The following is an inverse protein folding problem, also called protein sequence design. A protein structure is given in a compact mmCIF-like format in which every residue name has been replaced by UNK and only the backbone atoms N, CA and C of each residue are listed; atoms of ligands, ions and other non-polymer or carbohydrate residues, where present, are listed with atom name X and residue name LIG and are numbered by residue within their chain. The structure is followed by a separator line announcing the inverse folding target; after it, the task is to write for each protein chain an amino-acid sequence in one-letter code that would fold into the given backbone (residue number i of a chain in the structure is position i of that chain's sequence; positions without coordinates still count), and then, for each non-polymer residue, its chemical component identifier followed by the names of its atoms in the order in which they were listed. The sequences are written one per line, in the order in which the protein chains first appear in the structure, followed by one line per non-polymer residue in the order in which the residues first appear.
data_IF_920115810247
#
_entry.id   IF_920115810247
#
_cell.length_a   1.000
_cell.length_b   1.000
_cell.length_c   1.000
_cell.angle_alpha   90.00
_cell.angle_beta   90.00
_cell.angle_gamma   90.00
#
_symmetry.space_group_name_H-M   'P 1'
#
loop_
_entity.id
_entity.type
_entity.pdbx_description
1 polymer ?
#
# COMPACT_ATOMS: atom_id res chain seq x y z
N UNK A 1 -2.19 2.61 24.52
CA UNK A 1 -1.99 1.80 22.81
C UNK A 1 -0.52 2.42 21.76
N UNK A 2 0.25 1.81 22.26
CA UNK A 2 1.68 2.22 21.13
C UNK A 2 0.99 1.66 19.65
N UNK A 3 0.38 2.20 19.07
CA UNK A 3 0.21 2.13 17.16
C UNK A 3 1.59 2.07 16.89
N UNK A 4 2.51 1.24 16.11
CA UNK A 4 3.51 1.06 15.52
C UNK A 4 2.78 2.32 14.38
N UNK A 5 4.03 2.94 14.36
CA UNK A 5 4.12 3.75 12.73
C UNK A 5 3.81 2.70 11.54
N UNK A 6 4.47 1.66 11.68
CA UNK A 6 4.26 0.88 10.69
C UNK A 6 3.71 -0.79 11.18
N UNK A 7 2.51 -0.68 10.23
CA UNK A 7 1.52 -1.91 10.16
C UNK A 7 2.25 -2.88 9.49
N UNK A 8 2.29 -4.39 10.01
CA UNK A 8 2.82 -5.34 10.07
C UNK A 8 1.99 -5.69 8.23
N UNK A 9 0.96 -5.17 8.19
CA UNK A 9 -0.11 -5.56 7.29
C UNK A 9 -1.70 -4.94 7.06
N UNK A 10 -1.70 -4.39 6.36
CA UNK A 10 -3.44 -4.22 5.65
C UNK A 10 -3.66 -4.41 4.61
N UNK A 11 -5.16 -3.82 4.44
CA UNK A 11 -5.91 -4.08 3.33
C UNK A 11 -6.30 -2.79 2.43
N UNK A 12 -6.42 -3.15 1.10
CA UNK A 12 -6.76 -1.99 0.22
C UNK A 12 -8.18 -2.21 -0.50
N UNK A 13 -9.34 -2.08 0.25
CA UNK A 13 -10.34 -1.87 -0.27
C UNK A 13 -10.55 -1.10 -1.74
N UNK A 14 -11.38 -1.68 -2.59
CA UNK A 14 -11.98 -0.41 -3.91
C UNK A 14 -13.20 -1.26 -4.14
N UNK A 15 -13.74 0.74 -3.93
CA UNK A 15 -15.21 0.87 -3.92
C UNK A 15 -15.81 1.02 -5.21
N UNK A 16 -17.00 0.96 -6.10
CA UNK A 16 -17.84 1.78 -7.02
C UNK A 16 -17.86 3.09 -6.70
N UNK A 17 -18.49 4.01 -7.22
CA UNK A 17 -19.09 5.57 -7.17
C UNK A 17 -20.43 5.28 -6.25
N UNK A 18 -20.71 4.00 -5.93
CA UNK A 18 -22.06 3.55 -5.31
C UNK A 18 -21.76 3.04 -4.01
N UNK A 19 -20.06 3.22 -3.71
CA UNK A 19 -19.72 2.61 -2.03
C UNK A 19 -20.23 1.05 -1.99
N UNK A 20 -20.33 0.12 -3.31
CA UNK A 20 -19.98 -1.30 -2.86
C UNK A 20 -18.91 -1.34 -3.24
N UNK A 21 -18.04 -2.39 -2.29
CA UNK A 21 -17.01 -3.02 -2.87
C UNK A 21 -17.09 -4.10 -4.16
N UNK A 22 -15.93 -3.69 -4.15
CA UNK A 22 -15.34 -4.51 -6.04
C UNK A 22 -14.55 -5.56 -5.92
N UNK A 23 -13.23 -4.58 -5.30
CA UNK A 23 -12.06 -5.40 -4.78
C UNK A 23 -11.01 -5.16 -3.22
N UNK A 24 -10.49 -6.22 -2.54
CA UNK A 24 -10.30 -6.75 -1.53
C UNK A 24 -9.01 -7.12 -1.55
N UNK A 25 -8.11 -6.53 -1.74
CA UNK A 25 -6.70 -6.95 -1.95
C UNK A 25 -5.77 -6.68 -0.56
N UNK A 26 -5.39 -7.98 -0.04
CA UNK A 26 -4.69 -8.21 1.07
C UNK A 26 -3.04 -8.00 0.64
N UNK A 27 -2.06 -7.19 1.82
CA UNK A 27 -1.18 -6.81 0.66
C UNK A 27 0.21 -6.88 1.72
N UNK A 28 1.24 -7.83 0.74
CA UNK A 28 2.27 -8.77 1.82
C UNK A 28 2.70 -7.74 2.67
N UNK A 29 2.64 -8.66 3.77
CA UNK A 29 3.45 -8.44 4.94
C UNK A 29 4.78 -7.30 5.25
N UNK A 30 4.70 -6.38 6.37
CA UNK A 30 6.14 -5.86 6.66
C UNK A 30 6.87 -5.66 5.04
N UNK A 31 5.89 -5.12 3.93
CA UNK A 31 6.73 -4.54 2.67
C UNK A 31 5.97 -3.22 2.13
N UNK A 32 5.07 -2.36 2.90
CA UNK A 32 4.59 -1.10 2.24
C UNK A 32 4.15 -0.43 3.58
N UNK A 33 4.05 0.88 2.98
CA UNK A 33 3.99 1.65 4.49
C UNK A 33 2.65 2.99 4.04
N UNK A 34 1.26 2.44 4.82
CA UNK A 34 0.05 2.32 4.33
C UNK A 34 0.14 4.54 4.04
N UNK A 35 1.03 4.69 4.75
CA UNK A 35 0.10 6.12 5.57
C UNK A 35 1.51 6.96 4.19
N UNK A 36 1.95 6.57 3.48
CA UNK A 36 2.79 6.68 2.23
C UNK A 36 1.58 6.62 0.94
N UNK A 37 0.77 6.65 0.45
CA UNK A 37 -0.02 6.56 -0.88
C UNK A 37 -0.46 7.79 -1.36
N UNK A 38 -0.50 7.34 -2.73
CA UNK A 38 -1.30 8.54 -3.69
C UNK A 38 -1.52 7.93 -5.13
N UNK A 39 -2.83 8.51 -5.61
CA UNK A 39 -3.21 7.99 -6.92
C UNK A 39 -2.52 8.64 -7.80
N UNK A 40 -2.54 7.68 -9.40
CA UNK A 40 -1.96 8.49 -10.22
C UNK A 40 -2.98 7.82 -11.47
N UNK A 41 -2.65 8.24 -12.90
CA UNK A 41 -3.59 7.48 -13.45
C UNK A 41 -3.36 6.53 -13.80
N UNK A 42 -2.72 5.81 -13.44
CA UNK A 42 -1.90 4.42 -13.17
C UNK A 42 -2.41 3.82 -12.50
N UNK A 43 -3.17 4.18 -11.26
CA UNK A 43 -3.37 3.48 -10.40
C UNK A 43 -3.35 3.98 -8.98
N UNK A 44 -3.33 3.38 -8.02
CA UNK A 44 -2.32 3.11 -6.52
C UNK A 44 -1.02 3.18 -6.06
N UNK A 45 -0.27 3.95 -6.25
CA UNK A 45 0.84 3.53 -5.65
C UNK A 45 1.27 3.52 -4.12
N UNK A 46 2.04 2.64 -4.03
CA UNK A 46 2.47 2.11 -2.56
C UNK A 46 3.92 2.64 -2.35
N UNK A 47 4.42 3.26 -1.25
CA UNK A 47 5.79 3.00 -1.09
C UNK A 47 6.06 1.54 -0.49
N UNK A 48 7.21 0.98 -0.80
CA UNK A 48 7.46 -0.28 -0.50
C UNK A 48 8.92 -0.22 0.33
N UNK A 49 9.28 0.65 1.16
CA UNK A 49 10.41 1.00 1.92
C UNK A 49 9.85 0.65 3.45
N UNK A 50 8.58 -0.50 3.84
CA UNK A 50 8.94 -0.99 5.59
C UNK A 50 9.89 -0.95 5.62
N UNK A 51 10.41 -0.85 7.16
CA UNK A 51 11.90 -0.88 7.59
C UNK A 51 12.30 -2.18 7.88
N UNK A 52 11.11 -3.55 8.46
CA UNK A 52 11.57 -5.09 8.52
C UNK A 52 11.31 -5.33 7.13
N UNK A 53 11.22 -4.92 5.95
CA UNK A 53 11.56 -5.74 5.09
C UNK A 53 13.25 -5.35 4.35
N UNK A 54 14.03 -7.03 4.64
CA UNK A 54 15.18 -6.92 4.20
C UNK A 54 15.60 -6.45 2.57
N UNK A 55 16.61 -6.09 2.87
CA UNK A 55 17.37 -5.17 1.79
C UNK A 55 16.76 -3.84 1.14
N UNK A 56 15.57 -3.17 1.84
CA UNK A 56 15.63 -1.92 1.80
C UNK A 56 16.71 -0.79 2.17
N UNK A 57 17.07 0.25 1.59
CA UNK A 57 17.88 1.00 1.22
C UNK A 57 17.14 2.61 2.00
N UNK A 58 17.68 3.34 2.65
CA UNK A 58 16.90 4.73 3.25
C UNK A 58 17.18 5.51 2.23
N UNK A 59 17.95 5.45 1.70
CA UNK A 59 18.03 6.74 0.46
C UNK A 59 17.21 6.85 -0.81
N UNK A 60 17.19 5.45 -0.76
CA UNK A 60 15.96 4.96 -2.37
C UNK A 60 14.60 4.87 -1.98
N UNK A 61 13.82 5.49 -3.13
CA UNK A 61 12.21 5.02 -2.41
C UNK A 61 11.72 4.06 -3.68
N UNK A 62 11.00 3.23 -3.36
CA UNK A 62 10.32 2.09 -3.79
C UNK A 62 9.10 2.34 -4.05
N UNK A 63 8.64 2.59 -5.25
CA UNK A 63 7.07 2.93 -5.37
C UNK A 63 6.58 1.38 -6.20
N UNK A 64 5.87 0.99 -5.96
CA UNK A 64 5.08 0.09 -6.72
C UNK A 64 3.06 0.38 -6.72
N UNK A 65 3.07 0.10 -8.47
CA UNK A 65 1.60 0.84 -8.46
C UNK A 65 0.80 -0.46 -9.22
N UNK A 66 -0.25 -0.60 -7.91
CA UNK A 66 -1.45 -1.20 -7.97
C UNK A 66 -2.39 -1.02 -9.43
N UNK A 67 -2.39 -1.39 -10.37
CA UNK A 67 -3.48 -0.83 -11.47
C UNK A 67 -4.99 -1.72 -11.15
N UNK A 68 -5.77 -0.26 -11.43
CA UNK A 68 -7.42 -0.31 -10.71
C UNK A 68 -7.49 -1.34 -12.26
N UNK A 69 -7.99 -2.49 -11.89
CA UNK A 69 -8.53 -3.42 -13.23
C UNK A 69 -9.75 -3.11 -13.32
N UNK A 70 -10.43 -2.08 -14.55
CA UNK A 70 -11.72 -1.84 -14.89
C UNK A 70 -12.51 -2.92 -15.50
#
# INVERSE_FOLDING_TARGET
MDYSLFLPYFIVNVFDKEFNLIAEHKVKENTYLPHLSFITENGLNLIANHPEKEGISEDEIVIHTFELIQ
#
